data_IF_148765816278
#
_entry.id   IF_148765816278
#
_cell.length_a   1.000
_cell.length_b   1.000
_cell.length_c   1.000
_cell.angle_alpha   90.00
_cell.angle_beta   90.00
_cell.angle_gamma   90.00
#
_symmetry.space_group_name_H-M   'P 1'
#
loop_
_entity.id
_entity.type
_entity.pdbx_description
1 polymer ?
#
# COMPACT_ATOMS: atom_id res chain seq x y z
N UNK A 1 -21.12 -27.13 -2.99
CA UNK A 1 -20.49 -26.82 -4.11
C UNK A 1 -20.46 -25.54 -4.78
N UNK A 2 -21.79 -24.65 -4.87
CA UNK A 2 -21.76 -23.38 -6.10
C UNK A 2 -21.10 -22.59 -5.17
N UNK A 3 -20.38 -22.47 -3.95
CA UNK A 3 -20.16 -21.29 -3.25
C UNK A 3 -18.44 -20.92 -3.52
N UNK A 4 -18.11 -22.12 -3.68
CA UNK A 4 -16.65 -22.78 -4.13
C UNK A 4 -16.39 -22.16 -5.34
N UNK A 5 -17.46 -22.60 -6.59
CA UNK A 5 -17.57 -22.09 -7.70
C UNK A 5 -17.20 -20.50 -8.12
N UNK A 6 -18.24 -20.01 -7.27
CA UNK A 6 -18.23 -17.99 -7.12
C UNK A 6 -16.81 -17.86 -6.80
N UNK A 7 -16.32 -18.40 -5.31
CA UNK A 7 -15.50 -17.45 -5.16
C UNK A 7 -13.92 -17.54 -6.35
N UNK A 8 -14.04 -18.62 -6.46
CA UNK A 8 -12.93 -19.49 -7.66
C UNK A 8 -12.34 -18.88 -8.73
N UNK A 9 -14.16 -18.16 -9.04
CA UNK A 9 -14.73 -17.20 -10.55
C UNK A 9 -14.57 -16.51 -10.31
N UNK A 10 -14.48 -15.44 -8.95
CA UNK A 10 -14.28 -14.25 -8.24
C UNK A 10 -12.90 -13.72 -8.31
N UNK A 11 -12.11 -14.83 -7.92
CA UNK A 11 -10.83 -14.72 -7.98
C UNK A 11 -9.67 -14.80 -9.17
N UNK A 12 -10.37 -15.29 -10.17
CA UNK A 12 -9.57 -15.62 -11.42
C UNK A 12 -10.36 -14.05 -12.29
N UNK A 13 -11.41 -14.24 -12.05
CA UNK A 13 -11.17 -12.17 -12.55
C UNK A 13 -10.82 -11.38 -11.91
N UNK A 14 -10.80 -11.21 -10.64
CA UNK A 14 -9.22 -10.54 -10.17
C UNK A 14 -8.08 -10.57 -10.30
N UNK A 15 -7.64 -11.55 -10.24
CA UNK A 15 -6.25 -11.94 -11.29
C UNK A 15 -5.72 -11.65 -12.34
N UNK A 16 -6.95 -12.04 -13.25
CA UNK A 16 -7.04 -11.00 -14.37
C UNK A 16 -6.98 -9.62 -14.19
N UNK A 17 -7.66 -8.50 -14.17
CA UNK A 17 -7.86 -7.71 -13.67
C UNK A 17 -6.27 -7.03 -12.48
N UNK A 18 -5.44 -7.55 -12.16
CA UNK A 18 -4.37 -7.74 -11.80
C UNK A 18 -3.62 -7.48 -12.61
N UNK A 19 -3.50 -8.61 -13.95
CA UNK A 19 -2.55 -8.91 -14.73
C UNK A 19 -3.00 -7.57 -15.75
N UNK A 20 -4.24 -6.75 -16.06
CA UNK A 20 -4.66 -5.75 -16.81
C UNK A 20 -3.95 -4.74 -16.33
N UNK A 21 -4.10 -4.17 -14.89
CA UNK A 21 -2.95 -3.36 -14.36
C UNK A 21 -1.61 -3.76 -14.64
N UNK A 22 -0.89 -4.64 -14.80
CA UNK A 22 0.18 -5.02 -14.75
C UNK A 22 0.55 -4.40 -16.58
N UNK A 23 -0.52 -4.97 -17.45
CA UNK A 23 0.07 -4.76 -18.71
C UNK A 23 -0.67 -3.06 -19.32
N UNK A 24 -1.85 -2.27 -18.58
CA UNK A 24 -1.36 -0.98 -19.04
C UNK A 24 -0.33 -0.23 -18.31
N UNK A 25 -0.13 -0.52 -17.49
CA UNK A 25 0.94 0.13 -16.75
C UNK A 25 2.37 -0.08 -17.32
N UNK A 26 2.47 -0.97 -18.26
CA UNK A 26 3.49 -1.12 -19.39
C UNK A 26 3.50 -0.66 -20.39
N UNK A 27 2.76 0.32 -20.82
CA UNK A 27 2.26 0.68 -21.37
C UNK A 27 3.05 1.83 -22.16
N UNK A 28 3.38 1.85 -23.84
CA UNK A 28 4.12 3.18 -23.63
C UNK A 28 3.76 4.66 -23.22
N UNK A 29 3.86 5.34 -22.60
CA UNK A 29 3.40 6.26 -22.35
C UNK A 29 2.90 6.67 -20.79
N UNK A 30 2.81 5.30 -20.22
CA UNK A 30 2.45 4.86 -18.77
C UNK A 30 3.55 5.82 -17.92
N UNK A 31 4.60 5.33 -18.28
CA UNK A 31 5.73 5.45 -17.78
C UNK A 31 6.22 6.91 -17.83
N UNK A 32 6.06 7.61 -18.93
CA UNK A 32 5.86 9.34 -18.97
C UNK A 32 5.38 9.82 -18.04
N UNK A 33 4.24 9.56 -18.06
CA UNK A 33 2.85 9.90 -17.41
C UNK A 33 3.31 10.07 -16.12
N UNK A 34 3.35 9.05 -15.03
CA UNK A 34 4.46 8.35 -14.02
C UNK A 34 5.41 9.33 -13.99
N UNK A 35 6.96 9.53 -14.47
CA UNK A 35 7.56 10.06 -14.00
C UNK A 35 7.33 12.28 -14.22
N UNK A 36 5.79 12.56 -15.15
CA UNK A 36 5.21 13.94 -14.46
C UNK A 36 4.60 13.88 -13.51
N UNK A 37 4.10 13.66 -13.13
CA UNK A 37 3.08 13.28 -12.06
C UNK A 37 3.60 13.09 -10.89
N UNK A 38 4.64 12.67 -10.77
CA UNK A 38 5.68 11.90 -8.83
C UNK A 38 6.85 12.97 -9.25
N UNK A 39 7.51 13.47 -9.90
CA UNK A 39 8.39 13.94 -10.17
C UNK A 39 9.73 13.31 -9.69
N UNK A 40 9.52 12.09 -10.07
CA UNK A 40 10.67 10.72 -9.77
C UNK A 40 11.73 10.98 -11.20
N UNK A 41 13.05 11.22 -10.67
CA UNK A 41 13.95 11.35 -12.31
C UNK A 41 14.29 9.97 -12.43
N UNK A 42 14.55 9.15 -11.27
CA UNK A 42 15.10 7.81 -11.48
C UNK A 42 14.46 6.75 -12.32
N UNK A 43 14.58 6.42 -14.01
CA UNK A 43 14.83 5.99 -14.80
C UNK A 43 14.06 4.25 -14.03
N UNK A 44 15.04 3.80 -13.38
CA UNK A 44 15.27 2.53 -12.79
C UNK A 44 13.98 2.11 -12.07
N UNK A 45 13.41 3.46 -11.19
CA UNK A 45 12.36 3.08 -10.01
C UNK A 45 11.17 3.42 -11.00
N UNK A 46 11.20 4.26 -11.88
CA UNK A 46 9.70 4.52 -12.96
C UNK A 46 9.49 3.02 -13.17
N UNK A 47 10.92 2.55 -13.88
CA UNK A 47 10.43 1.56 -15.05
C UNK A 47 10.10 -0.13 -13.86
N UNK A 48 10.71 -0.12 -12.44
CA UNK A 48 9.93 -1.08 -11.56
C UNK A 48 9.04 -0.62 -11.15
N UNK A 49 8.37 0.18 -11.06
CA UNK A 49 6.90 0.85 -10.61
C UNK A 49 5.97 0.41 -11.57
N UNK A 50 6.24 0.13 -12.85
CA UNK A 50 5.44 0.05 -13.68
C UNK A 50 5.30 -1.31 -13.94
N UNK A 51 6.46 -1.81 -13.70
CA UNK A 51 6.44 -3.42 -13.87
C UNK A 51 5.88 -4.12 -12.82
N UNK A 52 5.52 -3.41 -11.47
CA UNK A 52 4.85 -3.95 -10.45
C UNK A 52 3.24 -3.34 -10.73
N UNK A 53 2.69 -2.35 -11.36
CA UNK A 53 1.84 -2.46 -12.13
C UNK A 53 1.18 -1.11 -11.39
N UNK A 54 2.29 -0.09 -11.18
CA UNK A 54 1.71 1.12 -10.87
C UNK A 54 1.39 2.12 -12.13
N UNK A 55 0.77 2.57 -12.27
CA UNK A 55 -0.09 3.61 -13.26
C UNK A 55 -0.17 4.99 -12.30
N UNK A 56 -0.28 5.92 -13.12
CA UNK A 56 -1.08 7.71 -12.04
C UNK A 56 -2.23 7.02 -11.43
N UNK A 57 -3.11 6.06 -12.16
CA UNK A 57 -4.51 5.85 -11.27
C UNK A 57 -4.64 5.05 -10.08
N UNK A 58 -3.67 4.43 -10.05
CA UNK A 58 -3.28 3.12 -8.90
C UNK A 58 -1.76 3.33 -7.87
N UNK A 59 -0.77 4.51 -8.41
CA UNK A 59 -0.12 5.28 -7.65
C UNK A 59 -0.24 5.46 -6.27
N UNK A 60 -1.83 6.34 -6.15
CA UNK A 60 -2.01 6.35 -4.40
C UNK A 60 -2.18 5.55 -3.53
N UNK A 61 -2.31 3.75 -4.36
CA UNK A 61 -2.49 2.85 -3.19
C UNK A 61 -1.14 2.58 -2.55
N UNK A 62 0.54 3.15 -3.59
CA UNK A 62 1.56 2.73 -2.96
C UNK A 62 1.60 3.60 -1.42
N UNK A 63 0.94 4.70 -1.41
CA UNK A 63 0.54 4.91 0.26
C UNK A 63 -0.09 4.75 1.01
N UNK A 64 -0.65 3.33 0.65
CA UNK A 64 -1.10 2.35 1.61
C UNK A 64 -0.30 1.14 1.80
N UNK A 65 0.86 1.23 1.33
CA UNK A 65 2.02 -0.45 1.40
C UNK A 65 2.11 -0.05 3.41
N UNK A 66 2.45 0.68 3.68
CA UNK A 66 2.84 0.64 4.93
C UNK A 66 1.78 0.45 5.82
N UNK A 67 0.60 0.77 5.84
CA UNK A 67 -1.05 0.55 6.49
C UNK A 67 -1.01 -0.92 6.19
N UNK A 68 -1.10 -1.51 5.33
CA UNK A 68 -1.08 -2.92 4.98
C UNK A 68 -0.13 -3.63 5.19
N UNK A 69 1.20 -3.52 5.55
CA UNK A 69 2.24 -4.26 6.24
C UNK A 69 1.95 -4.00 7.54
N UNK A 70 1.38 -3.08 8.17
CA UNK A 70 1.11 -3.42 9.58
C UNK A 70 0.16 -4.30 10.20
N UNK A 71 -1.13 -4.19 8.79
CA UNK A 71 -1.83 -5.08 9.15
C UNK A 71 -1.76 -6.64 9.31
N UNK A 72 -0.85 -6.73 8.14
CA UNK A 72 0.11 -8.06 8.10
C UNK A 72 1.15 -8.95 9.02
N UNK A 73 1.17 -7.91 10.11
CA UNK A 73 2.29 -7.72 11.16
C UNK A 73 2.47 -9.29 11.60
N UNK A 74 1.58 -9.88 12.09
CA UNK A 74 1.15 -11.23 12.53
C UNK A 74 0.68 -12.30 11.63
N UNK A 75 0.80 -12.50 10.30
CA UNK A 75 0.72 -13.00 9.08
C UNK A 75 -0.73 -13.27 8.57
N UNK A 76 -1.55 -12.48 9.24
CA UNK A 76 -2.89 -12.68 8.88
C UNK A 76 -3.65 -11.08 8.85
N UNK A 77 -4.74 -10.91 8.11
CA UNK A 77 -4.84 -9.60 8.37
C UNK A 77 -6.35 -9.82 8.97
N UNK A 78 -7.01 -9.50 9.69
CA UNK A 78 -8.29 -9.56 10.26
C UNK A 78 -9.69 -8.69 9.80
N UNK A 79 -10.80 -8.48 10.00
CA UNK A 79 -11.86 -7.63 9.45
C UNK A 79 -11.76 -6.39 10.18
N UNK A 80 -11.39 -6.09 11.38
CA UNK A 80 -10.99 -4.96 11.72
C UNK A 80 -9.67 -3.97 11.39
N UNK A 81 -8.52 -4.87 10.77
CA UNK A 81 -7.60 -4.33 10.21
C UNK A 81 -7.73 -3.91 8.91
N UNK A 82 -8.63 -5.09 8.50
CA UNK A 82 -9.06 -4.76 6.84
C UNK A 82 -10.15 -3.34 6.81
N UNK A 83 -11.21 -3.46 7.69
CA UNK A 83 -11.86 -2.35 7.31
C UNK A 83 -10.96 -0.81 7.94
N UNK A 84 -10.35 -0.87 8.70
CA UNK A 84 -9.61 0.29 8.99
C UNK A 84 -8.31 0.47 7.86
N UNK A 85 -7.90 -0.12 7.01
CA UNK A 85 -7.10 0.11 5.86
C UNK A 85 -7.88 -0.04 4.55
N UNK A 86 -9.65 0.24 4.53
CA UNK A 86 -10.03 0.64 3.42
C UNK A 86 -11.24 1.93 3.70
N UNK A 87 -10.84 2.24 5.44
CA UNK A 87 -11.43 3.49 5.67
C UNK A 87 -10.26 4.69 5.31
N UNK A 88 -9.36 4.06 5.83
CA UNK A 88 -8.27 5.10 5.37
C UNK A 88 -7.66 5.47 3.61
N UNK A 89 -8.12 4.34 3.18
CA UNK A 89 -8.05 4.40 1.87
C UNK A 89 -9.21 5.69 1.21
N UNK A 90 -10.40 5.34 1.44
CA UNK A 90 -11.44 6.12 1.17
C UNK A 90 -11.27 7.41 1.50
N UNK A 91 -10.58 7.35 2.94
CA UNK A 91 -10.59 9.19 3.03
C UNK A 91 -9.33 9.90 2.37
N UNK A 92 -8.06 8.91 1.46
CA UNK A 92 -7.64 9.66 0.52
C UNK A 92 -8.09 9.16 -1.07
N UNK A 93 -9.61 9.42 -0.97
CA UNK A 93 -10.32 9.37 -2.18
C UNK A 93 -10.61 7.94 -3.08
N UNK A 94 -9.54 6.96 -2.61
CA UNK A 94 -9.80 5.49 -3.12
C UNK A 94 -11.29 4.82 -2.90
N UNK A 95 -11.94 4.95 -4.05
CA UNK A 95 -13.20 4.40 -4.52
C UNK A 95 -13.05 2.89 -4.55
N UNK A 96 -14.20 1.93 -4.03
CA UNK A 96 -14.48 0.42 -4.40
C UNK A 96 -14.42 0.62 -6.08
N UNK A 97 -14.54 1.27 -7.02
CA UNK A 97 -14.56 1.22 -8.49
C UNK A 97 -13.53 1.21 -9.30
N UNK A 98 -12.38 1.83 -8.69
CA UNK A 98 -11.23 2.39 -8.63
C UNK A 98 -10.15 1.21 -8.85
N UNK A 99 -9.10 1.63 -9.87
CA UNK A 99 -7.87 0.46 -9.95
C UNK A 99 -7.13 0.37 -8.87
N UNK A 100 -7.17 1.12 -8.01
CA UNK A 100 -5.98 1.67 -6.30
C UNK A 100 -6.97 0.68 -5.80
N UNK A 101 -8.49 0.53 -5.31
CA UNK A 101 -9.06 0.15 -4.56
C UNK A 101 -8.74 -1.56 -5.04
N UNK A 102 -8.78 -2.20 -6.01
CA UNK A 102 -8.70 -3.61 -6.61
C UNK A 102 -7.42 -4.02 -6.14
N UNK A 103 -6.02 -3.18 -6.76
CA UNK A 103 -4.82 -3.53 -5.79
C UNK A 103 -4.56 -3.59 -4.89
N UNK A 104 -5.29 -2.74 -3.50
CA UNK A 104 -5.40 -2.90 -2.80
C UNK A 104 -6.30 -3.99 -1.53
N UNK A 105 -7.25 -4.33 -2.19
CA UNK A 105 -7.87 -5.17 -1.79
C UNK A 105 -7.19 -6.57 -2.15
N UNK A 106 -6.61 -6.78 -3.17
CA UNK A 106 -5.13 -7.75 -3.21
C UNK A 106 -4.70 -7.81 -2.56
N UNK A 107 -4.06 -6.95 -2.08
CA UNK A 107 -2.73 -7.01 -1.10
C UNK A 107 -3.21 -7.08 0.33
N UNK A 108 -4.83 -6.93 0.49
CA UNK A 108 -5.04 -7.48 1.85
C UNK A 108 -5.68 -8.81 2.01
N UNK A 109 -5.76 -9.35 1.06
CA UNK A 109 -5.97 -11.09 0.47
C UNK A 109 -4.09 -11.94 0.80
N UNK A 110 -3.06 -10.90 -0.28
CA UNK A 110 -2.04 -11.12 -0.28
C UNK A 110 -0.91 -10.60 0.36
N UNK A 111 0.10 -10.43 0.81
CA UNK A 111 0.56 -9.53 1.20
C UNK A 111 1.44 -9.39 0.23
N UNK A 112 1.72 -7.57 0.02
CA UNK A 112 2.20 -7.25 -1.10
C UNK A 112 3.78 -7.49 -1.54
N UNK A 113 4.36 -7.83 -2.57
CA UNK A 113 5.86 -8.07 -3.39
C UNK A 113 6.72 -7.88 -2.86
N UNK A 114 7.45 -7.65 -2.16
CA UNK A 114 8.87 -7.33 -1.53
C UNK A 114 9.30 -6.34 -2.43
N UNK A 115 9.43 -6.23 -3.36
CA UNK A 115 9.22 -5.33 -4.69
C UNK A 115 8.72 -4.33 -4.73
N UNK A 116 7.24 -4.55 -4.51
CA UNK A 116 6.81 -3.20 -4.19
C UNK A 116 7.11 -2.37 -2.51
N UNK A 117 7.51 -3.06 -1.93
CA UNK A 117 7.83 -2.52 -0.38
C UNK A 117 9.10 -1.58 -0.66
N UNK A 118 10.34 -2.51 -1.20
CA UNK A 118 11.32 -1.62 -1.97
C UNK A 118 11.28 -0.47 -2.88
N UNK A 119 10.29 -0.58 -4.17
CA UNK A 119 9.86 0.55 -4.46
C UNK A 119 9.43 1.67 -3.74
N UNK A 120 8.51 1.38 -2.30
CA UNK A 120 7.95 2.50 -1.55
C UNK A 120 9.01 3.03 -0.93
N UNK A 121 10.28 2.36 -0.60
CA UNK A 121 11.21 2.71 0.02
C UNK A 121 12.36 3.58 -0.59
N UNK A 122 12.12 3.35 -1.87
CA UNK A 122 12.82 4.05 -2.54
C UNK A 122 12.37 5.69 -2.62
N UNK A 123 11.04 5.60 -2.76
CA UNK A 123 10.09 6.77 -3.65
C UNK A 123 10.09 7.64 -2.20
N UNK A 124 9.82 7.10 -1.09
CA UNK A 124 10.02 7.92 -0.01
C UNK A 124 10.99 8.14 0.61
N UNK A 125 12.46 7.77 0.33
CA UNK A 125 13.36 8.42 0.66
C UNK A 125 13.77 9.63 -0.82
N UNK A 126 13.54 9.38 -1.93
CA UNK A 126 13.76 10.52 -2.58
C UNK A 126 12.44 11.68 -2.06
N UNK A 127 11.49 11.25 -2.47
CA UNK A 127 10.57 12.34 -1.45
C UNK A 127 10.68 13.33 -0.42
N UNK A 128 11.00 12.58 0.64
CA UNK A 128 11.65 12.76 2.07
C UNK A 128 12.64 13.73 1.92
N UNK A 129 13.51 13.13 1.26
CA UNK A 129 15.18 14.34 0.59
C UNK A 129 14.53 15.15 0.13
N UNK A 130 13.65 15.84 -0.40
CA UNK A 130 12.88 17.04 -1.07
C UNK A 130 12.12 17.77 -0.14
N UNK A 131 12.23 17.24 1.13
CA UNK A 131 11.25 18.25 2.03
C UNK A 131 12.36 18.53 2.78
N UNK A 132 11.87 19.82 4.01
CA UNK A 132 12.40 20.55 5.20
C UNK A 132 12.35 19.42 6.22
N UNK A 133 13.39 20.09 6.94
CA UNK A 133 13.31 19.31 8.53
C UNK A 133 11.81 18.98 9.26
N UNK A 134 11.13 20.16 8.93
CA UNK A 134 9.79 20.31 9.91
C UNK A 134 8.91 19.94 9.26
N UNK A 135 8.70 19.67 7.30
CA UNK A 135 7.90 18.83 6.80
C UNK A 135 8.12 17.30 6.82
N UNK A 136 9.11 16.72 7.03
CA UNK A 136 9.73 14.93 6.96
C UNK A 136 8.94 14.79 8.64
N UNK A 137 9.32 15.87 9.65
CA UNK A 137 8.53 15.20 10.82
C UNK A 137 7.24 15.22 10.97
N UNK A 138 6.27 16.26 10.36
CA UNK A 138 5.02 16.28 9.90
C UNK A 138 4.27 14.93 9.14
N UNK A 139 5.19 14.51 8.33
CA UNK A 139 4.94 13.87 7.67
C UNK A 139 4.98 11.99 7.76
N UNK A 140 5.97 11.97 8.71
CA UNK A 140 6.76 10.71 9.38
C UNK A 140 5.31 10.95 10.51
N UNK A 141 5.10 11.70 11.28
CA UNK A 141 3.98 11.54 12.67
C UNK A 141 3.00 11.49 12.04
N UNK A 142 2.08 11.89 10.70
CA UNK A 142 1.34 11.23 10.46
C UNK A 142 1.30 10.19 9.43
N UNK A 143 2.15 9.48 9.16
CA UNK A 143 2.38 7.70 9.00
C UNK A 143 2.11 7.11 10.48
N UNK A 144 2.73 7.60 11.14
CA UNK A 144 3.15 6.74 12.52
C UNK A 144 1.68 6.68 13.15
N UNK A 145 0.97 7.85 12.95
CA UNK A 145 -0.22 7.92 13.72
C UNK A 145 -1.65 7.26 12.77
N UNK A 146 -1.27 7.00 11.24
CA UNK A 146 -2.41 6.04 10.49
C UNK A 146 -1.84 4.67 10.68
N UNK A 147 -0.72 3.99 10.48
CA UNK A 147 -0.20 2.69 10.71
C UNK A 147 -0.79 2.31 12.12
N UNK A 148 -0.56 3.10 13.40
CA UNK A 148 -1.04 3.31 14.72
C UNK A 148 -2.77 2.72 14.87
N UNK A 149 -3.23 3.91 14.21
CA UNK A 149 -4.61 3.80 14.22
C UNK A 149 -5.32 1.96 13.37
N UNK A 150 -4.63 1.63 12.65
CA UNK A 150 -4.66 0.41 12.00
C UNK A 150 -3.97 -0.68 13.14
N UNK A 151 -2.88 -0.79 13.44
CA UNK A 151 -3.14 -1.93 14.71
C UNK A 151 -3.57 -1.50 15.55
N UNK A 152 -4.25 -0.79 16.28
CA UNK A 152 -5.43 -0.41 17.03
C UNK A 152 -7.27 -1.23 16.87
N UNK A 153 -6.97 -1.15 15.37
CA UNK A 153 -8.69 -1.59 14.66
C UNK A 153 -8.61 -2.72 15.21
N UNK A 154 -7.69 -3.73 15.10
CA UNK A 154 -8.19 -4.82 15.53
C UNK A 154 -7.70 -4.86 16.69
N UNK A 155 -8.87 -4.68 17.80
CA UNK A 155 -8.23 -5.21 19.36
C UNK A 155 -7.84 -6.48 19.21
N UNK A 156 -6.32 -7.03 19.18
CA UNK A 156 -5.80 -8.25 18.83
C UNK A 156 -6.68 -9.49 19.87
N UNK A 157 -6.40 -11.05 19.58
CA UNK A 157 -6.94 -11.86 20.21
C UNK A 157 -7.47 -11.62 21.62
N UNK A 158 -7.15 -10.45 22.49
CA UNK A 158 -8.25 -10.21 23.91
C UNK A 158 -8.44 -9.08 24.04
N UNK A 159 -8.97 -8.58 22.52
CA UNK A 159 -10.34 -7.24 23.13
C UNK A 159 -9.56 -5.72 23.57
N UNK A 160 -8.24 -5.96 23.56
CA UNK A 160 -7.77 -4.39 24.12
C UNK A 160 -7.01 -3.97 23.40
N UNK A 161 -7.55 -2.72 22.56
CA UNK A 161 -6.81 -1.94 21.19
C UNK A 161 -4.95 -1.24 22.02
N UNK A 162 -4.10 -2.54 21.90
CA UNK A 162 -3.19 -2.56 21.96
C UNK A 162 -2.12 -3.28 20.77
N UNK A 163 -1.19 -2.01 20.75
CA UNK A 163 -0.31 -2.61 19.26
C UNK A 163 0.47 -3.61 19.87
N UNK A 164 0.44 -4.83 19.52
CA UNK A 164 1.43 -5.68 19.58
C UNK A 164 2.97 -5.20 19.00
N UNK A 165 3.71 -6.51 19.48
CA UNK A 165 5.16 -6.56 19.38
C UNK A 165 5.40 -6.43 18.24
N UNK A 166 4.92 -7.34 17.30
CA UNK A 166 5.17 -7.38 15.65
C UNK A 166 4.68 -6.48 14.97
N UNK A 167 3.66 -5.60 15.46
CA UNK A 167 2.92 -4.51 14.62
C UNK A 167 3.79 -3.62 14.99
N UNK A 168 4.07 -2.80 16.32
CA UNK A 168 5.28 -2.10 16.51
C UNK A 168 6.70 -2.06 15.73
N UNK A 169 7.41 -2.98 15.72
CA UNK A 169 8.49 -3.60 14.77
C UNK A 169 8.50 -3.05 13.70
N UNK A 170 6.91 -3.32 13.00
CA UNK A 170 7.20 -3.26 11.55
C UNK A 170 7.08 -0.95 11.50
N UNK A 171 5.95 -0.66 12.10
CA UNK A 171 5.71 0.48 12.82
C UNK A 171 7.23 1.30 12.30
N UNK A 172 8.29 0.89 13.58
CA UNK A 172 9.28 1.45 13.72
C UNK A 172 10.26 1.02 12.75
N UNK A 173 10.56 0.47 11.70
CA UNK A 173 11.30 -0.10 11.02
C UNK A 173 10.72 0.78 9.61
N UNK A 174 9.54 1.21 9.73
CA UNK A 174 9.09 2.54 8.54
C UNK A 174 9.42 3.82 8.94
N UNK A 175 9.17 4.21 10.38
CA UNK A 175 9.70 5.07 11.08
C UNK A 175 11.25 5.42 10.59
N UNK A 176 12.09 4.14 10.59
CA UNK A 176 13.67 4.55 10.45
C UNK A 176 14.01 4.88 9.26
N UNK A 177 13.07 4.41 7.87
CA UNK A 177 13.00 4.85 6.54
C UNK A 177 12.85 6.21 6.30
N UNK A 178 12.03 6.82 7.01
CA UNK A 178 11.36 7.98 6.98
C UNK A 178 12.43 8.93 7.71
N UNK A 179 12.91 8.71 8.19
CA UNK A 179 13.91 9.96 9.43
C UNK A 179 15.22 9.83 9.33
N UNK A 180 15.57 9.34 8.18
CA UNK A 180 16.64 8.97 7.64
C UNK A 180 16.76 9.77 6.02
#
# INVERSE_FOLDING_TARGET
MRGLQQRKFFNELEDAIVDRLHADARSEGARDDLARQTGISDASLLSELTELGFTTRTLIALRLIPLVLVAWADHRVDTGERQAVLDAASKLGIRPESEAYMMLDHWLREVPPRESVDAWKRYMRDAMGRLSQRARVKLASFFRAQMTAIAKASGGQFGFGKVSGKERQVIDGFMNTLCH
#
